data_IF_820119221489
#
_entry.id   IF_820119221489
#
_cell.length_a   1.000
_cell.length_b   1.000
_cell.length_c   1.000
_cell.angle_alpha   90.00
_cell.angle_beta   90.00
_cell.angle_gamma   90.00
#
_symmetry.space_group_name_H-M   'P 1'
#
loop_
_entity.id
_entity.type
_entity.pdbx_description
1 polymer ?
#
# COMPACT_ATOMS: atom_id res chain seq x y z
N UNK A 1 4.58 7.76 5.32
CA UNK A 1 3.79 6.53 6.37
C UNK A 1 2.98 5.88 5.70
N UNK A 2 2.20 4.17 5.45
CA UNK A 2 0.21 4.70 4.31
C UNK A 2 0.09 3.00 5.10
N UNK A 3 -1.11 2.47 5.05
CA UNK A 3 -1.35 1.32 5.04
C UNK A 3 -0.49 0.45 4.84
N UNK A 4 0.06 -0.63 5.61
CA UNK A 4 0.81 -1.78 5.93
C UNK A 4 -0.40 -3.29 4.96
N UNK A 5 1.21 -4.32 4.43
CA UNK A 5 0.65 -5.38 4.31
C UNK A 5 -0.12 -6.01 4.90
N UNK A 6 0.25 -5.88 6.25
CA UNK A 6 -0.76 -6.54 6.73
C UNK A 6 -1.91 -6.09 7.24
N UNK A 7 -2.33 -5.28 6.85
CA UNK A 7 -3.39 -4.70 7.25
C UNK A 7 -4.64 -3.88 6.01
N UNK A 8 -3.71 -4.06 5.38
CA UNK A 8 -4.64 -3.52 3.82
C UNK A 8 -4.97 -4.32 3.00
N UNK A 9 -6.45 -4.75 3.35
CA UNK A 9 -7.68 -5.75 2.85
C UNK A 9 -8.20 -4.54 1.64
N UNK A 10 -8.10 -5.61 0.88
CA UNK A 10 -9.15 -5.08 -0.59
C UNK A 10 -9.57 -6.28 -1.48
N UNK A 11 -10.52 -6.19 -2.71
CA UNK A 11 -11.02 -6.98 -3.45
C UNK A 11 -10.68 -6.79 -4.36
N UNK A 12 -10.90 -8.15 -5.26
CA UNK A 12 -9.96 -8.56 -6.69
C UNK A 12 -10.13 -7.60 -7.56
N UNK A 13 -11.48 -6.80 -7.61
CA UNK A 13 -11.43 -5.41 -8.59
C UNK A 13 -10.05 -4.14 -7.96
N UNK A 14 -9.74 -4.78 -7.15
CA UNK A 14 -8.37 -3.39 -7.13
C UNK A 14 -6.93 -4.21 -7.49
N UNK A 15 -6.90 -5.58 -7.00
CA UNK A 15 -5.65 -6.40 -7.98
C UNK A 15 -5.71 -6.55 -8.78
N UNK A 16 -7.53 -6.36 -9.94
CA UNK A 16 -7.08 -6.78 -11.70
C UNK A 16 -6.85 -5.30 -11.84
N UNK A 17 -7.23 -4.01 -11.60
CA UNK A 17 -6.94 -2.64 -11.64
C UNK A 17 -5.33 -2.91 -11.71
N UNK A 18 -4.48 -2.97 -10.64
CA UNK A 18 -3.30 -2.63 -11.01
C UNK A 18 -2.61 -4.03 -11.90
N UNK A 19 -3.12 -5.12 -11.84
CA UNK A 19 -2.63 -6.27 -12.63
C UNK A 19 -2.68 -5.67 -13.83
N UNK A 20 -3.67 -5.00 -14.65
CA UNK A 20 -3.94 -4.15 -15.93
C UNK A 20 -3.34 -2.67 -16.39
N UNK A 21 -3.01 -2.23 -15.32
CA UNK A 21 -1.89 -0.99 -15.42
C UNK A 21 -0.34 -1.04 -15.00
N UNK A 22 -0.27 -2.38 -14.51
CA UNK A 22 1.02 -2.78 -14.13
C UNK A 22 1.67 -4.27 -14.47
N UNK A 23 1.40 -4.72 -15.49
CA UNK A 23 1.13 -6.65 -16.12
C UNK A 23 2.86 -6.98 -15.39
N UNK A 24 2.79 -7.92 -15.14
CA UNK A 24 3.58 -9.04 -14.28
C UNK A 24 3.69 -9.44 -13.09
N UNK A 25 4.40 -10.66 -12.81
CA UNK A 25 4.06 -11.79 -11.68
C UNK A 25 4.67 -10.91 -10.74
N UNK A 26 5.68 -9.50 -10.90
CA UNK A 26 5.90 -9.09 -9.20
C UNK A 26 5.08 -7.90 -9.04
N UNK A 27 3.89 -7.75 -9.53
CA UNK A 27 2.99 -6.88 -9.18
C UNK A 27 1.56 -7.80 -8.58
N UNK A 28 1.48 -9.07 -8.86
CA UNK A 28 0.30 -10.03 -8.54
C UNK A 28 1.13 -10.32 -6.96
N UNK A 29 2.37 -10.62 -7.00
CA UNK A 29 3.16 -11.09 -5.90
C UNK A 29 2.96 -10.02 -4.34
N UNK A 30 2.51 -9.01 -5.12
CA UNK A 30 2.11 -7.62 -4.00
C UNK A 30 0.72 -8.16 -3.76
N UNK A 31 -0.11 -9.14 -3.83
CA UNK A 31 -1.22 -9.41 -3.33
C UNK A 31 -1.00 -10.12 -2.70
N UNK A 32 -1.73 -10.82 -1.22
CA UNK A 32 -1.93 -12.07 -0.55
C UNK A 32 -2.36 -12.37 -0.75
N UNK A 33 -3.59 -13.49 -0.72
CA UNK A 33 -4.91 -14.30 -0.38
C UNK A 33 -4.97 -13.99 1.12
N UNK A 34 -6.12 -13.26 1.34
CA UNK A 34 -6.53 -13.46 2.30
C UNK A 34 -7.17 -14.53 3.18
N UNK A 35 -6.41 -15.38 3.87
CA UNK A 35 -7.26 -16.84 4.46
C UNK A 35 -8.69 -16.57 5.13
N UNK A 36 -9.46 -17.55 4.31
CA UNK A 36 -10.86 -18.04 5.11
C UNK A 36 -11.88 -17.00 4.15
N UNK A 37 -11.63 -16.02 3.03
CA UNK A 37 -11.96 -15.24 2.06
C UNK A 37 -11.75 -15.07 0.97
N UNK A 38 -12.60 -16.24 -0.26
CA UNK A 38 -11.89 -16.06 -1.84
C UNK A 38 -11.61 -15.11 -2.45
N UNK A 39 -11.94 -13.94 -2.29
CA UNK A 39 -11.98 -13.00 -3.18
C UNK A 39 -11.51 -11.64 -2.33
N UNK A 40 -10.69 -11.71 -1.28
CA UNK A 40 -10.11 -10.70 -0.42
C UNK A 40 -8.96 -10.77 -0.56
N UNK A 41 -7.64 -9.91 -0.74
CA UNK A 41 -6.03 -9.75 -0.94
C UNK A 41 -5.84 -8.76 0.17
N UNK A 42 -4.43 -8.67 0.73
CA UNK A 42 -3.53 -8.29 1.60
C UNK A 42 -2.72 -7.39 0.25
N UNK A 43 -2.70 -5.78 0.17
CA UNK A 43 -2.07 -5.67 -0.69
C UNK A 43 -1.06 -4.95 -0.09
N UNK A 44 0.13 -5.30 -0.67
CA UNK A 44 1.79 -4.44 -0.59
C UNK A 44 1.85 -3.21 -1.50
N UNK A 45 1.20 -2.03 -0.83
CA UNK A 45 0.80 -0.47 -0.97
C UNK A 45 2.47 -0.11 -1.73
N UNK A 46 3.52 -0.23 -0.47
CA UNK A 46 4.43 -0.04 -0.61
C UNK A 46 5.45 -0.67 -1.46
N UNK A 47 5.23 -2.15 -2.17
CA UNK A 47 6.08 -2.91 -3.27
C UNK A 47 5.74 -2.16 -4.33
N UNK A 48 4.49 -1.99 -4.15
CA UNK A 48 3.25 -1.60 -5.77
C UNK A 48 4.18 -0.03 -5.92
N UNK A 49 4.34 0.80 -5.33
CA UNK A 49 4.81 2.01 -5.33
C UNK A 49 6.42 1.35 -5.98
N UNK A 50 7.01 0.98 -5.33
CA UNK A 50 8.40 0.93 -6.02
C UNK A 50 8.30 -0.13 -7.19
N UNK A 51 7.73 -0.86 -7.67
CA UNK A 51 6.80 -1.32 -9.01
C UNK A 51 7.09 -0.30 -10.36
N UNK A 52 6.04 0.12 -9.74
CA UNK A 52 5.77 1.65 -10.64
C UNK A 52 6.89 2.52 -10.69
N UNK A 53 7.32 2.47 -9.54
CA UNK A 53 8.41 4.02 -9.83
C UNK A 53 9.94 3.32 -10.27
N UNK A 54 10.29 2.46 -10.66
CA UNK A 54 11.22 1.23 -11.15
C UNK A 54 10.46 1.18 -12.78
N UNK A 55 9.66 0.74 -12.93
CA UNK A 55 8.88 1.16 -14.61
C UNK A 55 9.47 2.56 -15.08
N UNK A 56 9.52 3.73 -14.62
CA UNK A 56 9.62 5.21 -14.81
C UNK A 56 11.05 5.71 -14.46
N UNK A 57 11.79 4.33 -14.32
CA UNK A 57 13.30 4.65 -14.12
C UNK A 57 14.06 5.06 -12.70
N UNK A 58 12.91 5.02 -11.63
CA UNK A 58 13.53 5.74 -10.38
C UNK A 58 13.39 4.59 -9.38
N UNK A 59 14.98 4.56 -9.15
CA UNK A 59 15.58 3.07 -8.79
C UNK A 59 16.07 3.88 -7.34
N UNK A 60 15.74 4.78 -6.96
CA UNK A 60 16.84 5.30 -5.37
C UNK A 60 15.44 5.74 -4.64
N UNK A 61 14.36 4.77 -4.29
CA UNK A 61 13.33 4.73 -3.31
C UNK A 61 13.67 4.17 -1.86
N UNK A 62 13.45 5.03 -0.96
CA UNK A 62 13.51 5.20 0.92
C UNK A 62 12.05 5.09 1.40
N UNK A 63 12.14 4.39 2.46
CA UNK A 63 10.59 4.73 3.65
C UNK A 63 10.21 3.07 3.14
N UNK A 64 9.17 3.19 3.52
CA UNK A 64 7.58 2.71 3.58
C UNK A 64 7.44 1.13 4.48
N UNK A 65 8.15 1.77 5.58
CA UNK A 65 7.92 0.59 6.33
C UNK A 65 7.75 0.78 7.45
N UNK A 66 6.72 1.72 7.20
CA UNK A 66 5.81 2.47 8.46
C UNK A 66 3.90 2.18 8.16
N UNK A 67 3.67 1.74 9.18
CA UNK A 67 1.75 1.32 8.98
C UNK A 67 1.05 2.25 9.90
N UNK A 68 0.30 2.50 9.21
CA UNK A 68 -0.60 3.87 10.05
C UNK A 68 -1.71 3.20 10.46
N UNK A 69 -2.26 1.63 10.31
CA UNK A 69 -3.34 0.71 11.00
C UNK A 69 -2.66 0.50 11.97
N UNK A 70 -1.29 0.01 12.29
CA UNK A 70 -0.89 -1.13 13.33
C UNK A 70 0.12 -0.01 14.09
N UNK A 71 0.25 1.50 14.19
CA UNK A 71 0.71 2.30 15.31
C UNK A 71 -0.25 3.18 15.34
N UNK A 72 -0.96 2.95 16.24
CA UNK A 72 -1.91 3.87 16.44
C UNK A 72 -1.55 4.97 17.85
N UNK A 73 -0.63 4.98 18.26
CA UNK A 73 0.24 6.07 19.00
C UNK A 73 1.06 7.40 18.27
N UNK A 74 1.23 7.14 17.09
CA UNK A 74 1.95 7.67 15.97
C UNK A 74 1.19 7.89 14.68
N UNK A 75 0.30 7.46 14.50
CA UNK A 75 -0.53 8.00 13.03
C UNK A 75 -2.29 7.54 13.12
N UNK A 76 -3.11 8.63 12.42
CA UNK A 76 -4.34 8.58 12.53
C UNK A 76 -4.19 7.50 11.17
N UNK A 77 -5.38 6.59 11.64
CA UNK A 77 -5.90 5.66 10.24
C UNK A 77 -7.18 5.65 10.02
N UNK A 78 -7.64 6.11 9.15
CA UNK A 78 -9.29 5.60 8.09
C UNK A 78 -9.77 4.26 8.23
N UNK A 79 -8.66 3.56 7.94
CA UNK A 79 -9.37 1.89 8.06
C UNK A 79 -9.53 1.73 9.62
N UNK A 80 -8.99 2.14 10.59
CA UNK A 80 -8.75 1.50 12.00
C UNK A 80 -9.86 2.38 12.66
N UNK A 81 -10.45 3.82 12.96
CA UNK A 81 -10.49 5.02 13.19
C UNK A 81 -11.99 5.21 12.66
N UNK A 82 -12.13 4.82 11.21
CA UNK A 82 -13.31 5.85 10.57
C UNK A 82 -13.05 7.44 10.25
N UNK A 83 -14.13 7.70 11.85
CA UNK A 83 -13.75 9.30 11.83
C UNK A 83 -12.30 9.94 12.84
N UNK A 84 -11.59 10.52 11.94
CA UNK A 84 -9.70 10.41 12.57
C UNK A 84 -9.52 11.61 11.78
N UNK A 85 -8.54 11.98 12.26
CA UNK A 85 -7.48 13.43 11.87
C UNK A 85 -6.61 13.08 10.43
N UNK A 86 -6.04 14.09 10.01
CA UNK A 86 -5.39 13.41 8.98
C UNK A 86 -3.94 13.99 9.21
N UNK A 87 -2.71 13.79 8.55
CA UNK A 87 -1.29 14.04 8.50
C UNK A 87 -0.94 14.40 7.35
N UNK A 88 0.26 15.18 7.12
CA UNK A 88 0.83 15.60 6.20
C UNK A 88 2.35 15.15 5.53
N UNK A 89 2.91 14.90 4.69
CA UNK A 89 4.20 14.63 4.05
C UNK A 89 5.16 15.98 3.52
N UNK A 90 6.04 16.84 3.64
CA UNK A 90 6.13 17.63 2.77
C UNK A 90 7.11 17.78 2.88
N UNK A 91 7.94 18.51 1.39
CA UNK A 91 9.15 18.49 1.02
C UNK A 91 9.40 20.23 0.43
N UNK A 92 10.37 20.89 0.80
CA UNK A 92 10.83 22.21 0.00
C UNK A 92 12.27 21.88 -0.08
N UNK A 93 12.41 23.07 -1.16
CA UNK A 93 13.98 23.71 -1.62
C UNK A 93 13.80 24.88 -0.68
N UNK A 94 15.11 24.79 -0.27
CA UNK A 94 15.70 26.37 1.15
C UNK A 94 15.92 26.79 -0.30
#
# INVERSE_FOLDING_TARGET
>A
PAIGPDAFEVGEDVRDAFAAALPGEATLAAFRPKSDQAVKFLADMPALARLMLARDGVTRVHGGNLCTASAPRRFYSYRRDHVTGRQASLIWIK
#
